data_IF_131526574657
#
_entry.id   IF_131526574657
#
_cell.length_a   1.000
_cell.length_b   1.000
_cell.length_c   1.000
_cell.angle_alpha   90.00
_cell.angle_beta   90.00
_cell.angle_gamma   90.00
#
_symmetry.space_group_name_H-M   'P 1'
#
loop_
_entity.id
_entity.type
_entity.pdbx_description
1 polymer ?
#
# COMPACT_ATOMS: atom_id res chain seq x y z
N UNK A 1 25.64 70.64 -27.80
CA UNK A 1 25.46 70.09 -26.40
C UNK A 1 24.40 69.84 -26.46
N UNK A 2 23.04 69.61 -27.11
CA UNK A 2 21.67 69.49 -26.91
C UNK A 2 20.91 68.02 -27.44
N UNK A 3 21.36 68.00 -28.62
CA UNK A 3 21.12 67.01 -29.13
C UNK A 3 21.32 65.19 -28.86
N UNK A 4 22.60 65.23 -28.10
CA UNK A 4 23.12 64.20 -27.47
C UNK A 4 22.54 63.65 -26.23
N UNK A 5 21.78 64.08 -25.61
CA UNK A 5 21.03 64.04 -24.28
C UNK A 5 19.86 63.34 -24.20
N UNK A 6 19.12 63.40 -25.59
CA UNK A 6 18.17 62.32 -26.33
C UNK A 6 18.45 61.13 -26.43
N UNK A 7 19.25 60.88 -27.04
CA UNK A 7 19.63 59.19 -27.02
C UNK A 7 20.06 58.29 -25.89
N UNK A 8 20.47 59.29 -24.77
CA UNK A 8 20.78 58.14 -23.35
C UNK A 8 19.85 58.55 -22.74
N UNK A 9 18.63 59.13 -22.82
CA UNK A 9 17.48 58.97 -22.30
C UNK A 9 16.45 57.96 -22.94
N UNK A 10 16.38 57.71 -23.97
CA UNK A 10 15.53 56.96 -25.07
C UNK A 10 16.37 55.43 -24.73
N UNK A 11 17.12 55.23 -24.59
CA UNK A 11 17.76 54.13 -24.55
C UNK A 11 17.95 53.44 -22.85
N UNK A 12 16.79 54.12 -22.07
CA UNK A 12 16.34 53.51 -21.06
C UNK A 12 14.96 52.82 -21.10
N UNK A 13 14.46 53.24 -21.78
CA UNK A 13 12.64 52.79 -21.89
C UNK A 13 12.78 51.65 -22.99
N UNK A 14 13.57 51.15 -23.51
CA UNK A 14 13.74 49.73 -24.06
C UNK A 14 14.50 48.37 -22.64
N UNK A 15 14.70 49.39 -21.49
CA UNK A 15 15.37 48.24 -20.77
C UNK A 15 14.49 47.36 -19.59
N UNK A 16 13.04 47.39 -20.20
CA UNK A 16 12.02 46.45 -19.62
C UNK A 16 11.28 45.61 -20.71
N UNK A 17 12.95 44.27 -21.28
CA UNK A 17 12.49 43.38 -21.52
C UNK A 17 13.91 42.02 -21.02
N UNK A 18 13.61 42.19 -19.88
CA UNK A 18 14.29 41.10 -19.28
C UNK A 18 14.24 40.79 -18.33
N UNK A 19 12.65 40.78 -17.84
CA UNK A 19 11.37 39.32 -17.06
C UNK A 19 11.95 38.27 -17.78
N UNK A 20 12.83 37.67 -18.56
CA UNK A 20 12.92 36.07 -19.14
C UNK A 20 12.79 35.80 -17.97
N UNK A 21 11.92 35.80 -16.83
CA UNK A 21 11.79 34.09 -16.11
C UNK A 21 10.91 33.61 -17.07
N UNK A 22 11.30 32.32 -17.14
CA UNK A 22 10.84 31.54 -18.10
C UNK A 22 9.74 31.12 -17.47
N UNK A 23 8.75 31.72 -18.48
CA UNK A 23 7.65 31.82 -18.63
C UNK A 23 7.28 30.18 -19.09
N UNK A 24 7.05 29.41 -18.02
CA UNK A 24 6.27 28.19 -17.62
C UNK A 24 4.73 28.62 -17.43
N UNK A 25 4.01 30.04 -17.76
CA UNK A 25 2.75 29.65 -17.88
C UNK A 25 1.93 28.88 -18.80
N UNK A 26 1.62 27.58 -18.15
CA UNK A 26 0.33 26.97 -18.39
C UNK A 26 0.39 25.83 -17.57
N UNK A 27 -0.85 25.79 -16.57
CA UNK A 27 -1.36 24.56 -15.65
C UNK A 27 -1.18 25.17 -14.43
N UNK A 28 -1.29 26.50 -13.51
CA UNK A 28 -1.14 26.64 -12.34
C UNK A 28 -2.94 26.12 -11.63
N UNK A 29 -2.76 25.32 -10.75
CA UNK A 29 -3.99 24.60 -10.14
C UNK A 29 -4.41 25.58 -9.13
N UNK A 30 -5.63 26.14 -9.04
CA UNK A 30 -6.29 27.07 -8.41
C UNK A 30 -7.54 25.99 -7.81
N UNK A 31 -7.92 26.14 -6.66
CA UNK A 31 -8.86 25.53 -6.14
C UNK A 31 -9.84 26.31 -6.86
N UNK A 32 -10.99 25.16 -7.26
CA UNK A 32 -11.98 25.42 -7.92
C UNK A 32 -13.49 24.50 -7.07
N UNK A 33 -14.27 25.11 -6.53
CA UNK A 33 -15.67 24.52 -6.43
C UNK A 33 -16.44 24.27 -7.46
N UNK A 34 -16.13 24.91 -8.51
CA UNK A 34 -17.62 25.03 -9.41
C UNK A 34 -17.35 23.35 -10.23
N UNK A 35 -15.43 22.64 -9.79
CA UNK A 35 -15.79 21.23 -10.06
C UNK A 35 -16.45 20.37 -9.37
N UNK A 36 -17.19 21.04 -8.51
CA UNK A 36 -18.02 19.78 -7.28
C UNK A 36 -19.57 20.59 -7.19
N UNK A 37 -20.19 21.51 -8.64
CA UNK A 37 -21.14 21.71 -8.07
C UNK A 37 -22.12 20.96 -8.42
N UNK A 38 -22.12 19.94 -9.26
CA UNK A 38 -22.93 18.70 -10.02
C UNK A 38 -22.76 17.18 -9.17
N UNK A 39 -21.78 17.60 -7.91
CA UNK A 39 -21.60 16.40 -7.12
C UNK A 39 -22.77 16.97 -5.83
N UNK A 40 -23.02 15.76 -5.09
CA UNK A 40 -24.43 15.42 -3.89
C UNK A 40 -23.75 15.19 -2.71
N UNK A 41 -24.46 15.97 -1.62
CA UNK A 41 -23.51 15.46 -0.55
C UNK A 41 -23.60 13.71 -0.15
N UNK A 42 -22.35 13.20 0.52
CA UNK A 42 -22.52 12.03 0.66
C UNK A 42 -22.79 11.61 2.01
N UNK A 43 -23.97 11.81 2.25
CA UNK A 43 -24.70 11.12 3.87
C UNK A 43 -24.55 9.69 3.92
N UNK A 44 -23.48 8.98 3.39
CA UNK A 44 -23.19 7.38 3.82
C UNK A 44 -22.08 7.64 5.05
N UNK A 45 -21.39 9.11 5.56
CA UNK A 45 -20.32 9.17 5.98
C UNK A 45 -20.60 10.32 7.20
N UNK A 46 -20.58 9.60 8.31
CA UNK A 46 -21.18 10.96 9.14
C UNK A 46 -20.16 11.97 9.41
N UNK A 47 -20.73 12.92 9.41
CA UNK A 47 -19.91 14.02 9.62
C UNK A 47 -19.77 14.68 10.98
N UNK A 48 -18.71 14.17 11.31
CA UNK A 48 -18.32 15.00 13.29
C UNK A 48 -17.49 16.25 12.67
N UNK A 49 -17.29 16.62 11.59
CA UNK A 49 -16.62 17.68 11.55
C UNK A 49 -16.82 18.61 10.91
N UNK A 50 -17.66 19.89 11.69
CA UNK A 50 -18.32 21.42 10.83
C UNK A 50 -17.36 21.72 9.57
N UNK A 51 -15.94 21.66 9.75
CA UNK A 51 -15.01 22.02 8.73
C UNK A 51 -14.75 20.91 7.11
N UNK A 52 -15.44 20.22 7.34
CA UNK A 52 -15.40 19.30 6.44
C UNK A 52 -16.65 18.55 5.90
N UNK A 53 -16.49 18.66 4.43
CA UNK A 53 -17.46 18.15 3.39
C UNK A 53 -17.26 17.33 2.96
N UNK A 54 -17.77 16.40 2.57
CA UNK A 54 -17.89 15.06 2.05
C UNK A 54 -19.17 15.01 0.71
N UNK A 55 -18.30 14.83 -0.35
CA UNK A 55 -19.61 14.84 -1.94
C UNK A 55 -19.41 13.65 -2.20
N UNK A 56 -19.93 13.16 -3.35
CA UNK A 56 -20.14 11.95 -4.12
C UNK A 56 -20.79 12.69 -5.41
N UNK A 57 -20.10 11.32 -6.22
CA UNK A 57 -20.66 11.54 -8.09
C UNK A 57 -20.41 9.86 -8.22
N UNK A 58 -21.41 9.11 -8.66
CA UNK A 58 -21.45 7.83 -8.88
C UNK A 58 -20.27 6.70 -7.77
N UNK A 59 -18.60 6.53 -8.16
CA UNK A 59 -18.55 5.75 -7.36
C UNK A 59 -17.54 7.07 -6.94
N UNK A 60 -17.11 8.00 -7.32
CA UNK A 60 -16.31 9.30 -7.20
C UNK A 60 -16.27 9.83 -5.96
N UNK A 61 -15.81 10.21 -4.85
CA UNK A 61 -15.53 10.54 -3.42
C UNK A 61 -14.51 11.93 -3.53
N UNK A 62 -15.57 13.16 -2.91
CA UNK A 62 -14.35 14.23 -2.63
C UNK A 62 -14.91 14.17 -1.16
N UNK A 63 -13.58 14.66 -0.43
CA UNK A 63 -13.80 15.11 0.89
C UNK A 63 -13.28 16.55 0.50
N UNK A 64 -14.03 17.58 1.24
CA UNK A 64 -12.97 19.36 1.38
C UNK A 64 -12.89 19.57 2.83
N UNK A 65 -11.88 19.80 2.96
CA UNK A 65 -11.75 20.36 4.11
C UNK A 65 -11.33 21.89 4.38
N UNK A 66 -11.85 22.85 4.84
CA UNK A 66 -11.31 23.89 5.26
C UNK A 66 -11.19 24.49 6.63
N UNK A 67 -9.86 24.63 6.83
CA UNK A 67 -9.53 25.18 8.17
C UNK A 67 -9.00 26.53 7.92
N UNK A 68 -8.40 26.90 9.45
CA UNK A 68 -8.06 28.40 9.57
C UNK A 68 -6.56 28.52 8.14
N UNK A 69 -5.88 27.26 8.09
CA UNK A 69 -5.01 27.11 7.56
C UNK A 69 -4.26 26.58 6.29
N UNK A 70 -5.23 26.01 5.94
CA UNK A 70 -5.53 25.54 4.70
C UNK A 70 -6.60 24.79 4.28
N UNK A 71 -6.86 24.47 2.70
CA UNK A 71 -7.79 24.09 1.80
C UNK A 71 -7.65 22.97 1.46
N UNK A 72 -8.13 21.66 2.01
CA UNK A 72 -7.50 20.47 1.47
C UNK A 72 -8.81 19.54 0.55
N UNK A 73 -8.40 19.29 -0.72
CA UNK A 73 -9.51 18.24 -1.40
C UNK A 73 -8.63 16.56 -1.50
N UNK A 74 -9.33 15.71 -1.06
CA UNK A 74 -9.44 14.38 -1.29
C UNK A 74 -10.52 13.95 -2.15
N UNK A 75 -9.71 13.27 -3.43
CA UNK A 75 -10.38 12.62 -4.07
C UNK A 75 -10.37 11.17 -4.34
N UNK A 76 -10.94 10.10 -4.70
CA UNK A 76 -11.03 8.87 -4.34
C UNK A 76 -12.72 8.33 -4.68
N UNK A 77 -12.56 7.03 -4.98
CA UNK A 77 -13.32 5.88 -5.45
C UNK A 77 -13.70 5.02 -4.81
N UNK A 78 -14.71 4.54 -4.59
CA UNK A 78 -15.19 3.10 -4.05
C UNK A 78 -14.62 2.00 -4.32
N UNK A 79 -14.02 2.10 -5.66
CA UNK A 79 -14.10 0.92 -6.30
C UNK A 79 -12.29 0.60 -6.90
N UNK A 80 -11.42 1.47 -6.08
CA UNK A 80 -9.98 1.57 -6.05
C UNK A 80 -9.54 1.87 -4.99
N UNK A 81 -8.02 1.63 -4.43
CA UNK A 81 -7.78 2.52 -3.38
C UNK A 81 -6.91 3.47 -3.54
N UNK A 82 -7.09 4.30 -4.55
CA UNK A 82 -5.86 5.20 -5.00
C UNK A 82 -6.99 6.63 -4.72
N UNK A 83 -6.44 7.54 -4.09
CA UNK A 83 -6.70 8.91 -3.50
C UNK A 83 -5.78 9.87 -4.33
N UNK A 84 -5.87 11.06 -4.69
CA UNK A 84 -5.59 12.26 -4.87
C UNK A 84 -5.75 13.30 -3.81
N UNK A 85 -4.39 14.01 -3.21
CA UNK A 85 -4.97 14.57 -1.96
C UNK A 85 -4.06 16.22 -2.67
N UNK A 86 -5.03 17.09 -2.68
CA UNK A 86 -4.38 18.79 -3.29
C UNK A 86 -4.47 19.86 -2.03
N UNK A 87 -3.91 20.48 -1.71
CA UNK A 87 -3.73 20.80 -0.17
C UNK A 87 -3.11 22.24 -0.80
N UNK A 88 -4.30 23.74 -0.77
CA UNK A 88 -4.42 24.95 -1.41
C UNK A 88 -3.89 25.98 -0.08
N UNK A 89 -3.66 27.30 -0.44
CA UNK A 89 -3.15 28.15 0.33
C UNK A 89 -4.86 28.98 0.44
N UNK A 90 -5.15 29.17 1.48
CA UNK A 90 -6.11 29.95 2.38
C UNK A 90 -6.46 30.84 1.40
N UNK A 91 -5.55 32.12 1.52
CA UNK A 91 -5.61 33.41 0.52
C UNK A 91 -5.95 33.56 -0.56
N UNK A 92 -4.36 32.66 -1.42
CA UNK A 92 -4.76 32.48 -3.03
C UNK A 92 -5.27 31.49 -3.63
N UNK A 93 -5.68 30.89 -2.92
CA UNK A 93 -5.96 29.88 -3.37
C UNK A 93 -5.47 28.87 -4.35
N UNK A 94 -3.92 28.91 -4.29
CA UNK A 94 -3.21 28.46 -5.43
C UNK A 94 -2.87 26.99 -4.57
N UNK A 95 -2.21 25.81 -5.32
CA UNK A 95 -1.97 24.76 -4.98
C UNK A 95 -0.67 25.34 -4.34
N UNK A 96 -0.66 24.57 -3.22
CA UNK A 96 0.37 24.47 -1.95
C UNK A 96 1.11 22.89 -2.14
N UNK A 97 0.23 21.99 -2.22
CA UNK A 97 1.11 20.75 -2.32
C UNK A 97 -0.24 19.54 -3.13
N UNK A 98 0.78 19.05 -3.79
CA UNK A 98 -0.24 17.42 -4.50
C UNK A 98 0.56 16.25 -4.38
N UNK A 99 -0.34 15.21 -3.69
CA UNK A 99 0.30 14.01 -3.57
C UNK A 99 -0.92 12.64 -4.20
N UNK A 100 -0.61 11.79 -4.36
CA UNK A 100 -1.28 10.41 -4.73
C UNK A 100 -1.09 9.46 -3.84
N UNK A 101 -2.00 9.29 -3.35
CA UNK A 101 -2.22 7.70 -2.33
C UNK A 101 -2.75 6.34 -2.47
N UNK A 102 -1.84 5.24 -2.05
CA UNK A 102 -2.67 4.00 -2.53
C UNK A 102 -2.47 3.18 -0.80
N UNK A 103 -4.20 3.12 -0.38
CA UNK A 103 -4.45 3.02 0.78
C UNK A 103 -3.79 4.01 2.14
N UNK A 104 -4.20 4.90 1.25
CA UNK A 104 -3.45 6.24 2.50
C UNK A 104 -1.90 6.20 2.70
N UNK A 105 -1.29 5.83 1.96
CA UNK A 105 -0.05 6.07 1.83
C UNK A 105 0.55 7.05 0.95
N UNK A 106 1.07 7.82 0.49
CA UNK A 106 2.12 8.55 -0.13
C UNK A 106 2.99 7.71 -1.18
N UNK A 107 2.36 7.91 -2.62
CA UNK A 107 3.27 6.98 -3.73
C UNK A 107 3.85 8.24 -4.69
N UNK A 108 4.64 7.27 -5.65
CA UNK A 108 4.95 8.43 -6.56
C UNK A 108 5.83 9.67 -5.92
N UNK A 109 5.32 11.13 -6.58
CA UNK A 109 5.90 11.86 -5.81
C UNK A 109 5.10 12.77 -5.62
N UNK A 110 5.63 13.85 -4.70
CA UNK A 110 4.42 14.45 -4.09
C UNK A 110 5.18 16.17 -4.29
N UNK A 111 4.49 17.02 -4.87
CA UNK A 111 5.12 18.31 -5.17
C UNK A 111 4.36 19.21 -4.46
N UNK A 112 5.46 20.38 -3.87
CA UNK A 112 5.12 21.40 -2.83
C UNK A 112 5.18 22.75 -3.87
N UNK A 113 4.23 23.55 -3.63
CA UNK A 113 4.65 25.35 -4.81
C UNK A 113 4.26 26.03 -3.56
N UNK A 114 4.70 27.03 -4.01
CA UNK A 114 5.16 28.38 -3.13
C UNK A 114 3.50 29.16 -3.25
N UNK A 115 3.38 30.30 -2.69
CA UNK A 115 1.95 30.87 -2.92
C UNK A 115 1.67 31.52 -4.54
N UNK A 116 2.84 31.75 -5.36
CA UNK A 116 2.85 32.21 -6.42
C UNK A 116 3.00 31.08 -7.60
N UNK A 117 3.24 29.97 -6.89
CA UNK A 117 2.90 28.52 -7.73
C UNK A 117 3.86 28.44 -8.10
N UNK A 118 4.70 28.56 -7.84
CA UNK A 118 6.29 28.17 -8.05
C UNK A 118 6.54 26.97 -7.68
N UNK A 119 7.08 25.87 -7.77
CA UNK A 119 7.46 24.53 -7.48
C UNK A 119 8.83 24.89 -6.26
N UNK A 120 8.61 24.27 -5.55
CA UNK A 120 9.87 24.67 -4.15
C UNK A 120 10.00 23.61 -4.14
N UNK A 121 9.72 21.89 -3.87
CA UNK A 121 9.87 20.54 -3.54
C UNK A 121 9.55 19.96 -4.10
N UNK A 122 10.38 18.84 -4.67
CA UNK A 122 9.86 17.62 -4.77
C UNK A 122 10.32 16.02 -4.15
N UNK A 123 9.21 15.21 -3.60
CA UNK A 123 9.83 14.35 -2.87
C UNK A 123 9.46 12.84 -3.53
N UNK A 124 10.09 11.84 -3.44
CA UNK A 124 10.06 10.94 -4.00
C UNK A 124 9.71 9.53 -2.99
N UNK A 125 8.66 9.33 -3.26
CA UNK A 125 8.29 8.46 -1.62
C UNK A 125 8.61 6.74 -2.09
N UNK A 126 9.07 6.71 -3.53
CA UNK A 126 9.53 5.28 -4.44
C UNK A 126 11.11 4.95 -4.41
N UNK A 127 11.77 6.40 -3.81
CA UNK A 127 13.01 6.11 -3.61
C UNK A 127 13.79 4.96 -2.64
N UNK A 128 13.12 4.90 -1.36
CA UNK A 128 13.49 3.11 -0.57
C UNK A 128 13.43 2.09 -1.82
N UNK A 129 12.21 2.42 -2.33
CA UNK A 129 11.60 0.97 -2.66
C UNK A 129 11.42 0.33 -4.34
N UNK A 130 12.15 -0.65 -4.33
CA UNK A 130 12.71 -1.08 -5.53
C UNK A 130 11.35 -1.65 -6.68
N UNK A 131 10.86 -2.53 -6.30
CA UNK A 131 9.17 -3.25 -6.20
C UNK A 131 8.42 -2.05 -6.52
N UNK A 132 8.01 -1.73 -7.23
CA UNK A 132 6.64 -0.82 -7.23
C UNK A 132 5.73 -1.43 -6.66
N UNK A 133 4.54 -0.18 -6.69
CA UNK A 133 3.15 -0.37 -6.10
C UNK A 133 2.43 -1.50 -7.40
N UNK A 134 2.80 -1.05 -8.55
CA UNK A 134 2.30 -1.72 -9.79
C UNK A 134 3.03 -3.90 -9.60
N UNK A 135 3.88 -3.35 -9.40
CA UNK A 135 4.67 -4.73 -9.07
C UNK A 135 4.08 -5.12 -7.73
N UNK A 136 3.96 -5.12 -6.96
CA UNK A 136 3.33 -5.46 -4.80
C UNK A 136 2.13 -6.02 -5.77
N UNK A 137 1.03 -5.62 -6.46
CA UNK A 137 -0.15 -5.68 -7.06
C UNK A 137 0.06 -6.98 -7.51
N UNK A 138 1.02 -7.27 -8.60
CA UNK A 138 0.82 -8.63 -9.23
C UNK A 138 1.47 -9.71 -8.57
N UNK A 139 2.71 -9.52 -7.96
CA UNK A 139 3.00 -10.41 -6.37
C UNK A 139 1.86 -10.58 -5.69
N UNK A 140 1.28 -9.99 -5.33
CA UNK A 140 -0.03 -10.30 -4.37
C UNK A 140 -1.42 -11.67 -5.22
N UNK A 141 -1.45 -10.83 -5.89
CA UNK A 141 -2.65 -11.49 -6.77
C UNK A 141 -1.84 -12.74 -7.41
N UNK A 142 -0.60 -12.78 -7.99
CA UNK A 142 -0.39 -14.38 -8.36
C UNK A 142 0.33 -15.22 -7.01
N UNK A 143 1.06 -14.85 -6.32
CA UNK A 143 1.69 -15.59 -5.76
C UNK A 143 0.39 -15.86 -4.60
N UNK A 144 -0.53 -14.87 -3.92
CA UNK A 144 -1.33 -15.16 -2.74
C UNK A 144 -2.63 -14.95 -2.95
N UNK A 145 -2.92 -14.85 -4.51
CA UNK A 145 -4.11 -14.96 -4.94
C UNK A 145 -4.95 -13.71 -4.20
N UNK A 146 -4.39 -12.75 -3.74
CA UNK A 146 -4.86 -11.42 -3.10
C UNK A 146 -5.08 -10.52 -3.78
N UNK A 147 -5.92 -9.55 -4.71
CA UNK A 147 -6.24 -8.35 -4.91
C UNK A 147 -6.40 -7.61 -4.17
N UNK A 148 -5.20 -6.60 -4.59
CA UNK A 148 -4.66 -5.15 -3.51
C UNK A 148 -5.83 -4.23 -4.07
N UNK A 149 -6.53 -4.76 -5.29
CA UNK A 149 -8.02 -3.74 -6.06
C UNK A 149 -8.92 -3.87 -5.43
N UNK A 150 -9.19 -4.99 -4.54
CA UNK A 150 -10.86 -5.42 -4.09
C UNK A 150 -10.61 -4.57 -2.75
N UNK A 151 -11.33 -3.53 -2.85
CA UNK A 151 -11.70 -2.51 -1.49
C UNK A 151 -13.00 -3.17 -0.72
N UNK A 152 -13.55 -4.28 -1.14
CA UNK A 152 -14.11 -5.02 -0.40
C UNK A 152 -13.84 -5.66 0.84
N UNK A 153 -12.03 -6.01 0.53
CA UNK A 153 -11.24 -6.75 1.48
C UNK A 153 -11.16 -6.04 3.01
N UNK A 154 -11.09 -4.28 2.81
CA UNK A 154 -10.37 -3.61 3.55
C UNK A 154 -9.25 -3.47 4.20
N UNK A 155 -8.66 -3.93 2.90
CA UNK A 155 -7.09 -4.29 3.55
C UNK A 155 -6.05 -2.91 4.01
N UNK A 156 -4.96 -2.57 4.68
CA UNK A 156 -4.40 -1.54 5.23
C UNK A 156 -2.81 -2.13 4.37
N UNK A 157 -2.60 -1.07 3.87
CA UNK A 157 -0.46 -1.16 3.23
C UNK A 157 -0.46 -0.07 3.64
N UNK A 158 1.41 -0.53 4.22
CA UNK A 158 2.06 0.43 5.33
C UNK A 158 3.46 -0.13 4.46
N UNK A 159 4.11 1.03 4.67
CA UNK A 159 5.57 1.02 3.81
C UNK A 159 6.30 1.68 5.11
N UNK A 160 7.29 0.85 5.46
CA UNK A 160 8.60 1.14 6.51
C UNK A 160 10.09 0.83 5.85
N UNK A 161 10.94 1.66 6.22
CA UNK A 161 12.06 2.01 5.70
C UNK A 161 13.34 2.12 6.74
N UNK A 162 13.33 2.40 7.73
CA UNK A 162 14.26 2.36 9.16
C UNK A 162 15.19 1.16 8.67
N UNK A 163 14.96 -0.22 8.59
CA UNK A 163 16.56 -0.54 8.10
C UNK A 163 16.74 -1.36 7.18
N UNK A 164 15.25 -1.74 6.62
CA UNK A 164 15.12 -2.32 4.80
C UNK A 164 14.19 -1.86 4.37
N UNK A 165 13.63 -1.54 3.42
CA UNK A 165 12.69 -1.21 2.65
C UNK A 165 11.67 -2.53 2.62
N UNK A 166 10.31 -2.29 2.70
CA UNK A 166 9.58 -3.60 3.30
C UNK A 166 8.04 -3.08 2.81
N UNK A 167 7.18 -3.79 2.46
CA UNK A 167 5.49 -3.30 2.36
C UNK A 167 4.87 -4.44 3.51
N UNK A 168 3.88 -4.22 4.41
CA UNK A 168 3.52 -4.84 5.38
C UNK A 168 1.81 -4.40 4.98
N UNK A 169 0.92 -5.76 4.57
CA UNK A 169 0.31 -5.96 4.50
C UNK A 169 -1.26 -6.68 5.26
N UNK A 170 -1.93 -5.90 6.11
CA UNK A 170 -2.90 -6.24 7.14
C UNK A 170 -4.46 -6.37 6.22
N UNK A 171 -4.73 -7.82 6.53
CA UNK A 171 -6.27 -8.24 5.89
C UNK A 171 -6.88 -8.29 7.27
N UNK A 172 -8.21 -7.65 7.31
CA UNK A 172 -8.81 -7.71 8.75
C UNK A 172 -9.50 -9.17 8.84
N UNK A 173 -9.93 -9.58 9.88
CA UNK A 173 -10.81 -10.64 9.89
C UNK A 173 -11.92 -9.93 10.44
N UNK A 174 -13.21 -10.85 9.77
CA UNK A 174 -14.54 -10.38 9.47
C UNK A 174 -15.24 -9.95 10.79
N UNK A 175 -15.79 -8.93 11.71
CA UNK A 175 -16.29 -8.99 12.72
C UNK A 175 -15.36 -8.99 13.85
N UNK A 176 -14.40 -8.59 13.76
CA UNK A 176 -13.34 -8.24 14.94
C UNK A 176 -12.54 -6.73 15.03
N UNK A 177 -12.34 -6.23 16.32
CA UNK A 177 -11.49 -5.44 16.87
C UNK A 177 -10.66 -5.45 15.96
N UNK A 178 -10.18 -4.33 15.75
CA UNK A 178 -8.92 -3.68 14.80
C UNK A 178 -7.61 -4.15 15.19
N UNK A 179 -7.38 -5.24 16.73
CA UNK A 179 -6.03 -6.06 16.52
C UNK A 179 -5.88 -7.31 15.94
N UNK A 180 -7.21 -8.02 15.48
CA UNK A 180 -7.05 -9.71 14.90
C UNK A 180 -6.99 -9.30 13.56
N UNK A 181 -6.38 -9.48 12.42
CA UNK A 181 -5.93 -9.78 11.35
C UNK A 181 -4.61 -10.86 10.70
N UNK A 182 -4.38 -11.05 9.61
CA UNK A 182 -3.33 -11.76 8.83
C UNK A 182 -2.13 -10.37 8.49
N UNK A 183 -1.56 -10.27 8.89
CA UNK A 183 -0.08 -9.89 8.45
C UNK A 183 0.37 -10.14 7.86
N UNK A 184 1.04 -9.56 6.25
CA UNK A 184 2.35 -10.25 5.43
C UNK A 184 3.00 -8.94 5.11
N UNK A 185 4.28 -9.56 5.55
CA UNK A 185 5.52 -8.49 5.32
C UNK A 185 6.55 -8.84 3.94
N UNK A 186 6.37 -8.21 2.81
CA UNK A 186 6.79 -8.15 1.73
C UNK A 186 8.05 -7.51 1.61
N UNK A 187 9.28 -7.52 1.42
CA UNK A 187 10.54 -6.95 0.85
C UNK A 187 10.02 -6.07 -0.38
N UNK A 188 10.64 -4.72 0.30
CA UNK A 188 10.45 -4.15 -1.26
C UNK A 188 11.70 -4.02 -1.94
N UNK A 189 12.39 -4.79 -1.83
CA UNK A 189 13.76 -4.77 -2.96
C UNK A 189 13.65 -6.21 -3.88
N UNK A 190 13.08 -7.05 -3.60
CA UNK A 190 12.80 -8.14 -5.03
C UNK A 190 11.29 -8.73 -4.54
N UNK A 191 10.39 -8.17 -3.62
CA UNK A 191 8.94 -9.03 -3.89
C UNK A 191 9.04 -9.81 -3.10
N UNK A 192 10.06 -10.38 -2.33
CA UNK A 192 9.86 -12.08 -1.61
C UNK A 192 9.02 -11.67 -0.87
N UNK A 193 8.19 -12.69 -0.06
CA UNK A 193 7.19 -12.63 0.97
C UNK A 193 8.34 -13.45 2.31
N UNK A 194 8.50 -11.85 3.22
CA UNK A 194 9.55 -12.44 4.69
C UNK A 194 8.53 -12.91 5.77
N UNK A 195 7.44 -12.56 6.05
CA UNK A 195 6.48 -12.81 6.97
C UNK A 195 4.95 -13.14 6.60
N UNK A 196 3.87 -14.15 7.17
CA UNK A 196 2.58 -14.18 6.89
C UNK A 196 2.32 -14.70 8.58
N UNK A 197 1.44 -13.57 8.90
CA UNK A 197 1.43 -13.92 10.63
C UNK A 197 -0.28 -13.85 10.68
N UNK A 198 -0.67 -14.73 11.16
CA UNK A 198 -2.65 -14.37 12.02
C UNK A 198 -2.32 -14.05 12.93
N UNK A 199 -3.06 -12.69 13.74
CA UNK A 199 -2.93 -12.41 14.90
C UNK A 199 -4.34 -12.12 15.61
N UNK A 200 -4.87 -13.00 16.94
CA UNK A 200 -6.06 -13.07 17.66
C UNK A 200 -6.24 -12.17 18.27
N UNK A 201 -5.23 -11.62 18.90
CA UNK A 201 -5.69 -10.68 20.37
C UNK A 201 -4.40 -9.69 20.24
N UNK A 202 -4.53 -8.59 20.96
CA UNK A 202 -4.15 -7.13 21.16
C UNK A 202 -2.57 -8.06 22.03
N UNK A 203 -2.10 -8.56 22.52
CA UNK A 203 -1.11 -9.09 23.08
C UNK A 203 -0.14 -9.99 22.24
N UNK A 204 -1.05 -11.09 21.37
CA UNK A 204 -0.11 -11.87 19.74
C UNK A 204 0.53 -10.39 19.45
N UNK A 205 -0.38 -9.22 18.72
CA UNK A 205 0.04 -7.87 18.10
C UNK A 205 1.26 -7.59 18.40
N UNK A 206 1.34 -7.18 20.16
CA UNK A 206 2.42 -6.89 20.93
C UNK A 206 3.25 -7.33 20.75
N UNK A 207 3.77 -8.98 20.79
CA UNK A 207 4.51 -9.73 20.71
C UNK A 207 5.44 -9.99 19.40
N UNK A 208 4.55 -9.65 18.27
CA UNK A 208 5.03 -9.69 16.94
C UNK A 208 5.41 -8.68 16.08
N UNK A 209 5.05 -7.37 17.11
CA UNK A 209 5.44 -6.12 16.29
C UNK A 209 6.48 -6.14 15.44
N UNK A 210 7.95 -6.56 16.66
CA UNK A 210 9.24 -6.88 16.19
C UNK A 210 9.35 -7.32 14.55
N UNK A 211 8.83 -8.44 14.76
CA UNK A 211 8.52 -9.26 13.40
C UNK A 211 8.19 -8.69 12.33
N UNK A 212 6.88 -8.53 12.65
CA UNK A 212 6.44 -7.47 11.43
C UNK A 212 7.26 -6.67 10.42
N UNK A 213 7.87 -5.31 11.35
CA UNK A 213 8.22 -4.72 10.87
C UNK A 213 9.64 -4.87 10.33
N UNK A 214 10.30 -5.76 11.49
CA UNK A 214 11.90 -5.81 11.37
C UNK A 214 12.09 -7.38 11.07
N UNK A 215 11.22 -8.27 9.89
CA UNK A 215 11.62 -9.86 9.57
C UNK A 215 13.12 -10.01 9.11
N UNK A 216 14.07 -10.36 10.70
CA UNK A 216 14.96 -10.78 10.39
C UNK A 216 15.19 -11.84 9.66
N UNK A 217 15.57 -11.28 8.34
CA UNK A 217 16.15 -12.73 6.90
C UNK A 217 17.25 -13.76 7.59
N UNK A 218 16.92 -14.29 9.02
CA UNK A 218 17.07 -15.55 9.80
C UNK A 218 15.98 -15.80 10.87
N UNK A 219 14.91 -15.54 10.96
CA UNK A 219 14.24 -16.26 12.21
C UNK A 219 12.93 -16.66 10.46
N UNK A 220 12.84 -16.50 9.44
CA UNK A 220 12.26 -17.62 9.06
C UNK A 220 13.28 -18.84 8.60
N UNK A 221 13.43 -19.52 8.90
CA UNK A 221 13.83 -20.99 9.79
C UNK A 221 13.51 -21.79 11.02
N UNK A 222 12.97 -20.87 11.74
CA UNK A 222 12.51 -21.43 13.02
C UNK A 222 11.14 -22.47 12.31
N UNK A 223 11.27 -23.56 11.84
CA UNK A 223 10.90 -24.88 12.23
C UNK A 223 9.29 -24.53 12.41
N UNK A 224 8.33 -25.12 11.53
CA UNK A 224 7.41 -25.73 12.15
C UNK A 224 8.54 -27.56 12.21
N UNK A 225 8.79 -27.61 13.30
CA UNK A 225 9.28 -28.90 13.36
C UNK A 225 9.04 -29.74 12.51
N UNK A 226 10.08 -30.09 11.88
CA UNK A 226 9.97 -31.60 11.06
C UNK A 226 9.48 -32.77 11.91
N UNK A 227 8.40 -33.29 11.69
CA UNK A 227 7.97 -34.08 12.38
C UNK A 227 8.48 -35.16 11.35
N UNK A 228 9.76 -35.55 12.79
CA UNK A 228 10.52 -37.01 11.81
C UNK A 228 9.53 -38.02 13.20
N UNK A 229 9.61 -38.89 12.33
CA UNK A 229 9.34 -40.22 12.92
C UNK A 229 10.23 -41.39 13.26
N UNK A 230 10.69 -41.82 14.61
CA UNK A 230 11.77 -42.39 14.25
C UNK A 230 11.30 -44.03 14.50
N UNK A 231 12.11 -44.94 13.78
CA UNK A 231 11.41 -46.54 13.98
C UNK A 231 12.31 -47.24 13.75
N UNK A 232 12.96 -48.03 14.60
CA UNK A 232 13.69 -49.31 14.65
C UNK A 232 14.97 -48.14 14.06
N UNK A 233 15.77 -47.39 14.70
CA UNK A 233 16.65 -46.57 14.56
C UNK A 233 17.12 -45.82 13.52
N UNK A 234 16.03 -45.60 12.56
CA UNK A 234 16.01 -45.00 11.39
C UNK A 234 15.11 -44.03 11.62
N UNK A 235 15.14 -42.50 11.34
CA UNK A 235 14.76 -41.37 11.24
C UNK A 235 13.93 -40.88 9.83
N UNK A 236 12.61 -40.63 9.83
CA UNK A 236 11.92 -40.43 8.72
C UNK A 236 11.36 -38.76 8.71
N UNK A 237 11.14 -38.89 7.30
CA UNK A 237 10.41 -37.49 7.24
C UNK A 237 9.08 -37.45 6.92
N UNK A 238 8.21 -36.51 7.37
CA UNK A 238 6.09 -36.97 6.91
C UNK A 238 5.91 -37.60 5.67
N UNK A 239 7.00 -37.12 4.79
CA UNK A 239 6.58 -38.08 3.70
C UNK A 239 7.30 -39.36 3.06
N UNK A 240 8.16 -38.89 3.91
CA UNK A 240 9.11 -40.38 4.04
C UNK A 240 8.35 -41.53 4.62
N UNK A 241 7.49 -41.34 5.94
CA UNK A 241 7.04 -41.71 7.01
C UNK A 241 5.75 -42.11 6.55
N UNK A 242 4.67 -41.74 5.35
CA UNK A 242 3.50 -41.84 4.53
C UNK A 242 4.09 -42.64 3.84
N UNK A 243 5.13 -42.63 3.02
CA UNK A 243 5.05 -44.08 2.23
C UNK A 243 5.80 -45.29 2.61
N UNK A 244 6.44 -45.31 3.95
CA UNK A 244 6.87 -46.40 4.63
C UNK A 244 5.47 -47.19 4.95
N UNK A 245 4.71 -46.35 5.64
CA UNK A 245 3.59 -46.98 6.24
C UNK A 245 2.25 -47.91 5.11
N UNK A 246 2.32 -47.09 4.18
CA UNK A 246 1.36 -47.51 2.85
C UNK A 246 2.27 -48.80 2.35
N UNK A 247 3.21 -48.76 2.51
CA UNK A 247 4.40 -50.17 1.75
C UNK A 247 4.20 -51.12 2.98
N UNK A 248 4.26 -50.85 4.27
CA UNK A 248 3.78 -52.15 5.41
C UNK A 248 2.70 -52.40 5.34
N UNK A 249 1.53 -51.27 5.14
CA UNK A 249 0.50 -51.98 4.60
C UNK A 249 0.02 -52.91 3.26
N UNK A 250 0.67 -52.51 2.29
CA UNK A 250 0.80 -53.39 0.79
C UNK A 250 1.20 -54.23 1.18
N UNK A 251 2.14 -54.83 1.91
CA UNK A 251 3.30 -55.82 2.43
C UNK A 251 2.35 -56.84 3.18
N UNK A 252 1.31 -56.47 4.47
CA UNK A 252 0.14 -56.78 5.24
C UNK A 252 -0.71 -57.39 4.64
N UNK A 253 -1.41 -56.47 3.31
CA UNK A 253 -2.44 -56.87 2.73
C UNK A 253 -2.19 -57.96 1.61
N UNK A 254 -1.01 -58.44 0.63
CA UNK A 254 -0.35 -58.73 0.21
C UNK A 254 -0.13 -60.73 1.02
N UNK A 255 0.37 -60.73 1.73
CA UNK A 255 0.47 -62.10 2.95
C UNK A 255 -1.27 -62.15 3.18
N UNK A 256 -1.91 -60.81 3.60
CA UNK A 256 -3.38 -61.61 4.03
C UNK A 256 -4.02 -62.44 2.69
N UNK A 257 -4.01 -62.04 1.70
CA UNK A 257 -4.38 -62.68 -0.01
C UNK A 257 -3.78 -63.95 0.24
N UNK A 258 -2.84 -64.17 0.41
CA UNK A 258 -2.19 -65.78 0.85
C UNK A 258 -2.63 -66.60 1.59
N UNK A 259 -2.91 -66.20 2.90
CA UNK A 259 -4.21 -67.19 3.73
C UNK A 259 -5.34 -66.94 3.13
N UNK A 260 -5.41 -67.29 2.15
CA UNK A 260 -7.24 -67.21 1.45
C UNK A 260 -7.99 -67.77 2.11
N UNK A 261 -9.50 -67.13 1.83
CA UNK A 261 -10.45 -67.41 2.45
C UNK A 261 -11.13 -68.89 2.47
N UNK A 262 -9.99 -69.67 1.20
CA UNK A 262 -10.19 -71.19 1.28
C UNK A 262 -9.35 -72.16 2.41
N UNK A 263 -8.09 -71.05 3.33
CA UNK A 263 -7.88 -71.56 4.25
C UNK A 263 -8.47 -72.30 5.21
N UNK A 264 -9.26 -71.14 5.62
CA UNK A 264 -10.63 -71.39 6.78
C UNK A 264 -11.52 -71.67 6.25
N UNK A 265 -12.00 -72.02 5.26
CA UNK A 265 -13.08 -73.41 4.95
C UNK A 265 -12.88 -74.42 4.95
N UNK A 266 -11.67 -75.16 4.74
CA UNK A 266 -11.11 -76.32 4.77
C UNK A 266 -10.03 -76.73 5.40
N UNK A 267 -9.34 -75.77 6.58
CA UNK A 267 -8.49 -76.30 7.45
C UNK A 267 -9.07 -76.43 9.13
#
# INVERSE_FOLDING_TARGET
MKIFFVYILLLLSFSCKAQNNNLNSNNMKYFNKEKFKDWETDNSILTCNPTTTYLKKGNERAQIIINEDIKQVRISNTSNPYEQVLQYYIKTEVLKKETTLFYGMPIGKTYTYNEIGKLIKEENWEAPYKVSIKELITICKQKMNLDLMDMSLKLTIERYNEEKAIYIIRIPFPNTRNTKAKYITISADNGEILLEKEIHSKEEFQESIEDIYNPSSSKSKDNKAIKTTTFNGKTYTEEEWKAFEQEQWEKYQAKRSKKGFFDWLFG
#
